data_IF_964753620222
#
_entry.id   IF_964753620222
#
_cell.length_a   1.000
_cell.length_b   1.000
_cell.length_c   1.000
_cell.angle_alpha   90.00
_cell.angle_beta   90.00
_cell.angle_gamma   90.00
#
_symmetry.space_group_name_H-M   'P 1'
#
loop_
_entity.id
_entity.type
_entity.pdbx_description
1 polymer ?
#
# COMPACT_ATOMS: atom_id res chain seq x y z
N UNK A 1 15.76 12.84 10.59
CA UNK A 1 15.57 13.87 9.34
C UNK A 1 14.93 12.97 8.09
N UNK A 2 13.25 13.66 8.31
CA UNK A 2 12.84 12.64 7.05
C UNK A 2 12.70 13.25 5.51
N UNK A 3 13.33 11.89 4.75
CA UNK A 3 13.72 12.63 3.12
C UNK A 3 12.32 11.77 2.06
N UNK A 4 12.81 12.90 1.00
CA UNK A 4 11.77 12.73 -0.04
C UNK A 4 12.96 11.75 -0.65
N UNK A 5 12.16 10.34 -1.79
CA UNK A 5 12.97 10.16 -2.58
C UNK A 5 11.95 9.64 -3.87
N UNK A 6 12.47 9.73 -5.16
CA UNK A 6 11.72 9.43 -6.37
C UNK A 6 12.90 8.37 -7.09
N UNK A 7 12.41 7.43 -7.00
CA UNK A 7 13.24 6.38 -8.16
C UNK A 7 11.61 5.89 -8.92
N UNK A 8 11.87 6.82 -9.82
CA UNK A 8 10.71 6.64 -10.76
C UNK A 8 9.74 7.99 -10.61
N UNK A 9 8.46 7.79 -11.33
CA UNK A 9 7.42 8.87 -11.48
C UNK A 9 6.74 8.56 -9.70
N UNK A 10 7.41 7.80 -8.72
CA UNK A 10 6.60 7.94 -7.46
C UNK A 10 7.45 8.53 -6.57
N UNK A 11 6.76 9.19 -5.66
CA UNK A 11 7.47 9.77 -4.27
C UNK A 11 7.52 9.14 -3.23
N UNK A 12 7.83 8.96 -2.50
CA UNK A 12 7.72 8.45 -1.15
C UNK A 12 8.71 9.19 0.00
N UNK A 13 8.40 8.81 1.06
CA UNK A 13 8.90 9.28 2.65
C UNK A 13 9.11 8.27 3.03
N UNK A 14 10.64 8.98 3.81
CA UNK A 14 11.21 7.75 4.63
C UNK A 14 12.01 8.32 5.93
N UNK A 15 12.01 7.73 7.12
CA UNK A 15 12.15 8.46 8.40
C UNK A 15 12.78 7.36 9.45
N UNK A 16 13.74 7.65 9.79
CA UNK A 16 14.26 6.69 10.77
C UNK A 16 15.87 5.78 10.42
N UNK A 17 15.95 5.26 11.18
CA UNK A 17 17.33 4.20 10.28
C UNK A 17 17.08 3.06 10.82
N UNK A 18 17.91 1.67 10.47
CA UNK A 18 17.82 0.31 10.94
C UNK A 18 17.37 -0.76 9.65
N UNK A 19 16.52 -1.78 10.39
CA UNK A 19 16.06 -2.52 9.29
C UNK A 19 15.11 -1.63 8.23
N UNK A 20 14.86 -2.19 7.01
CA UNK A 20 13.98 -1.34 5.96
C UNK A 20 12.16 -1.67 6.53
N UNK A 21 11.78 -0.68 6.56
CA UNK A 21 10.37 -1.24 6.73
C UNK A 21 9.34 -0.53 5.91
N UNK A 22 8.26 -0.90 4.83
CA UNK A 22 7.71 -0.19 3.53
C UNK A 22 6.20 -0.83 4.13
N UNK A 23 5.72 0.81 4.17
CA UNK A 23 4.35 0.63 4.78
C UNK A 23 3.05 0.80 3.16
N UNK A 24 2.38 0.13 2.66
CA UNK A 24 1.18 0.60 2.23
C UNK A 24 -0.56 0.55 2.82
N UNK A 25 -0.89 1.90 2.49
CA UNK A 25 -2.09 2.31 2.68
C UNK A 25 -3.58 1.20 2.22
N UNK A 26 -4.57 1.66 2.91
CA UNK A 26 -5.90 1.23 2.10
C UNK A 26 -6.06 2.23 1.39
N UNK A 27 -7.69 1.52 0.51
CA UNK A 27 -8.50 2.41 -0.54
C UNK A 27 -8.48 3.62 0.37
N UNK A 28 -8.81 4.51 -0.20
CA UNK A 28 -9.34 6.05 0.14
C UNK A 28 -8.55 6.39 1.27
N UNK A 29 -8.07 6.27 1.42
CA UNK A 29 -6.48 6.41 2.20
C UNK A 29 -5.17 7.56 1.92
N UNK A 30 -4.26 7.81 2.36
CA UNK A 30 -2.56 7.74 2.15
C UNK A 30 -1.92 7.41 3.15
N UNK A 31 -0.73 8.02 3.22
CA UNK A 31 0.31 7.44 4.28
C UNK A 31 0.49 8.62 5.25
N UNK A 32 -0.58 9.41 5.05
CA UNK A 32 -1.30 9.83 6.89
C UNK A 32 -1.29 9.37 7.35
N UNK A 33 -1.98 8.17 7.33
CA UNK A 33 -2.89 6.99 7.95
C UNK A 33 -1.60 6.40 8.86
N UNK A 34 -0.73 6.48 8.84
CA UNK A 34 0.52 5.99 9.61
C UNK A 34 1.22 6.97 10.30
N UNK A 35 1.15 8.10 10.24
CA UNK A 35 1.50 8.86 10.72
C UNK A 35 2.08 9.37 12.51
N UNK A 36 0.89 8.46 13.21
CA UNK A 36 0.82 8.09 15.06
C UNK A 36 1.76 7.63 15.08
N UNK A 37 1.85 6.54 14.18
CA UNK A 37 2.70 5.34 14.83
C UNK A 37 3.98 5.26 14.42
N UNK A 38 4.58 6.01 13.16
CA UNK A 38 5.74 5.72 12.46
C UNK A 38 6.85 6.15 14.09
N UNK A 39 6.69 7.14 14.33
CA UNK A 39 7.57 7.64 15.25
C UNK A 39 7.83 6.44 16.30
N UNK A 40 7.04 5.50 16.97
CA UNK A 40 7.07 4.43 17.61
C UNK A 40 8.00 3.63 17.51
N UNK A 41 8.37 3.78 15.62
CA UNK A 41 9.00 2.25 14.90
C UNK A 41 10.78 3.33 14.88
N UNK A 42 10.99 4.46 14.43
CA UNK A 42 12.17 4.82 13.89
C UNK A 42 13.11 5.06 14.33
N UNK A 43 13.40 4.56 15.62
CA UNK A 43 14.35 4.59 16.42
C UNK A 43 14.93 2.77 16.57
N UNK A 44 14.63 1.96 15.60
CA UNK A 44 15.13 0.98 14.76
C UNK A 44 14.79 0.08 13.45
N UNK A 45 14.26 1.19 13.05
CA UNK A 45 13.79 0.76 11.98
C UNK A 45 13.21 2.08 10.62
N UNK A 46 14.09 1.71 9.41
CA UNK A 46 13.93 3.18 8.39
C UNK A 46 12.68 2.59 7.38
N UNK A 47 11.86 3.23 8.20
CA UNK A 47 10.08 3.11 7.48
C UNK A 47 10.08 4.26 6.10
N UNK A 48 9.82 3.63 5.47
CA UNK A 48 9.27 4.40 4.01
C UNK A 48 7.50 3.90 3.94
N UNK A 49 7.15 5.52 3.69
CA UNK A 49 5.81 4.67 3.23
C UNK A 49 5.69 5.57 1.57
N UNK A 50 4.70 4.91 1.45
CA UNK A 50 4.37 5.12 -0.48
C UNK A 50 3.09 4.58 -0.71
N UNK A 51 2.49 6.36 -1.00
CA UNK A 51 1.26 6.62 -1.19
C UNK A 51 1.38 5.68 -2.59
N UNK A 52 -0.02 5.15 -2.52
CA UNK A 52 -0.62 4.09 -3.58
C UNK A 52 -0.84 4.78 -5.17
N UNK A 53 -0.15 4.79 -6.64
CA UNK A 53 -0.71 5.44 -7.23
C UNK A 53 -2.44 5.50 -7.32
N UNK A 54 -2.59 6.94 -7.63
CA UNK A 54 -3.52 8.04 -7.80
C UNK A 54 -4.20 8.14 -6.69
N UNK A 55 -3.08 7.96 -5.09
CA UNK A 55 -3.44 8.49 -4.03
C UNK A 55 -2.55 9.34 -3.59
N UNK A 56 -3.01 10.65 -2.60
CA UNK A 56 -2.07 11.39 -2.06
C UNK A 56 -1.11 11.95 -2.94
N UNK A 57 0.57 12.19 -2.66
CA UNK A 57 1.31 12.72 -3.39
C UNK A 57 1.80 12.15 -4.68
N UNK A 58 0.92 10.75 -4.84
CA UNK A 58 1.24 10.00 -6.26
C UNK A 58 -0.15 10.14 -7.30
N UNK A 59 -1.18 11.00 -6.79
CA UNK A 59 -2.06 11.25 -7.29
C UNK A 59 -2.33 11.69 -8.84
N UNK A 60 -1.44 12.06 -9.04
CA UNK A 60 -1.27 12.31 -10.64
C UNK A 60 -0.39 10.95 -11.67
N UNK A 61 -0.13 9.95 -10.94
CA UNK A 61 0.30 8.64 -11.28
C UNK A 61 -0.65 7.33 -11.55
N UNK A 62 -1.45 7.58 -12.78
CA UNK A 62 -2.98 6.67 -12.71
C UNK A 62 -2.49 5.47 -13.53
N UNK A 63 -1.70 4.31 -13.16
CA UNK A 63 -1.72 3.04 -14.04
C UNK A 63 -3.06 2.58 -14.96
N UNK A 64 -2.94 1.95 -15.83
CA UNK A 64 -4.04 1.89 -17.01
C UNK A 64 -3.73 0.00 -16.89
N UNK A 65 -4.79 -0.63 -16.91
CA UNK A 65 -5.94 -0.65 -16.46
C UNK A 65 -5.36 -0.15 -15.13
N UNK A 66 -6.28 -0.03 -13.71
CA UNK A 66 -5.97 0.54 -12.82
C UNK A 66 -6.91 -1.29 -11.73
N UNK A 67 -5.60 -1.68 -11.47
CA UNK A 67 -5.53 -3.13 -10.84
C UNK A 67 -4.50 -3.54 -10.07
N UNK A 68 -4.48 -4.51 -9.18
CA UNK A 68 -3.48 -4.88 -8.36
C UNK A 68 -2.12 -5.06 -8.53
N UNK A 69 -2.29 -5.84 -9.89
CA UNK A 69 -1.09 -6.45 -11.02
C UNK A 69 -0.29 -5.32 -11.42
N UNK A 70 -1.05 -3.98 -11.46
CA UNK A 70 -0.32 -2.95 -12.40
C UNK A 70 0.18 -1.99 -11.24
N UNK A 71 -0.55 -2.05 -9.77
CA UNK A 71 -0.46 -1.34 -8.70
C UNK A 71 1.03 -1.74 -8.33
N UNK A 72 1.49 -3.16 -8.02
CA UNK A 72 2.49 -3.89 -8.19
C UNK A 72 3.26 -3.37 -8.79
N UNK A 73 3.36 -3.42 -10.45
CA UNK A 73 4.50 -3.24 -11.15
C UNK A 73 4.87 -1.56 -10.87
N UNK A 74 3.77 -0.96 -10.90
CA UNK A 74 4.57 0.48 -10.88
C UNK A 74 5.27 0.62 -9.13
N UNK A 75 5.15 -0.48 -8.26
CA UNK A 75 5.63 -0.35 -6.78
C UNK A 75 6.64 -0.93 -6.75
N UNK A 76 7.25 -2.05 -7.36
CA UNK A 76 7.98 -3.01 -7.21
C UNK A 76 9.89 -1.93 -7.02
N UNK A 77 10.03 -1.51 -7.82
CA UNK A 77 10.95 -0.54 -7.76
C UNK A 77 11.66 0.25 -6.93
N UNK A 78 10.24 0.53 -6.27
CA UNK A 78 10.68 1.38 -4.66
C UNK A 78 10.94 0.88 -4.01
N UNK A 79 10.90 -0.89 -3.79
CA UNK A 79 11.14 -1.58 -2.64
C UNK A 79 12.68 -1.48 -2.65
N UNK A 80 13.27 -1.64 -1.64
CA UNK A 80 14.59 -1.75 -0.91
C UNK A 80 14.75 -2.88 -0.76
N UNK A 81 15.73 -3.66 -1.38
CA UNK A 81 16.30 -5.21 -1.07
C UNK A 81 15.99 -5.46 0.50
N UNK A 82 15.41 -6.34 0.40
CA UNK A 82 15.41 -6.98 1.94
C UNK A 82 14.43 -6.46 3.09
N UNK A 83 13.60 -5.97 2.35
CA UNK A 83 12.76 -5.06 3.48
C UNK A 83 11.35 -5.89 4.10
N UNK A 84 10.90 -5.54 5.13
CA UNK A 84 9.46 -5.68 5.74
C UNK A 84 8.62 -5.21 4.74
N UNK A 85 7.81 -5.76 4.36
CA UNK A 85 6.91 -5.05 3.19
C UNK A 85 4.87 -4.91 4.40
N UNK A 86 4.79 -3.99 4.73
CA UNK A 86 3.21 -3.75 5.39
C UNK A 86 2.22 -3.19 5.10
N UNK A 87 1.11 -3.95 4.59
CA UNK A 87 0.02 -3.74 3.62
C UNK A 87 -1.09 -3.60 4.62
N UNK A 88 -2.10 -2.47 4.84
CA UNK A 88 -3.23 -2.60 5.65
C UNK A 88 -4.85 -2.55 4.26
N UNK A 89 -5.60 -3.35 4.30
CA UNK A 89 -6.75 -3.54 3.46
C UNK A 89 -6.06 -3.69 2.24
N UNK A 90 -6.74 -3.00 0.88
CA UNK A 90 -5.99 -2.45 -0.36
C UNK A 90 -4.65 -2.67 -0.36
N UNK A 91 -3.74 -2.32 0.70
CA UNK A 91 -2.48 -2.42 0.52
C UNK A 91 -2.09 -3.55 0.57
N UNK A 92 -2.44 -4.31 1.30
CA UNK A 92 -2.29 -5.52 1.72
C UNK A 92 -2.51 -6.33 0.78
N UNK A 93 -3.45 -6.43 -0.30
CA UNK A 93 -3.25 -7.27 -1.84
C UNK A 93 -2.41 -7.00 -2.29
N UNK A 94 -2.16 -5.54 -2.37
CA UNK A 94 -0.75 -4.87 -3.68
C UNK A 94 0.31 -5.76 -2.81
N UNK A 95 0.43 -5.71 -1.68
CA UNK A 95 2.00 -6.34 -0.99
C UNK A 95 2.12 -7.92 -1.19
N UNK A 96 0.69 -8.47 -1.34
CA UNK A 96 0.85 -9.86 -1.44
C UNK A 96 1.50 -10.02 -2.85
N UNK A 97 0.70 -9.23 -3.82
CA UNK A 97 1.20 -9.59 -4.97
C UNK A 97 2.74 -8.58 -5.20
N UNK A 98 3.07 -7.66 -4.88
CA UNK A 98 4.61 -7.65 -4.80
C UNK A 98 5.03 -8.65 -3.85
N UNK A 99 4.96 -9.74 -3.15
CA UNK A 99 5.90 -10.74 -2.44
C UNK A 99 5.83 -12.03 -3.38
N UNK A 100 4.70 -12.32 -4.37
CA UNK A 100 4.70 -13.32 -5.74
C UNK A 100 5.53 -12.53 -6.48
N UNK A 101 5.68 -11.53 -7.11
CA UNK A 101 5.90 -10.75 -8.42
C UNK A 101 8.10 -10.78 -8.00
N UNK A 102 8.20 -10.55 -6.65
CA UNK A 102 9.86 -10.00 -6.30
C UNK A 102 10.09 -10.57 -4.58
N UNK A 103 10.32 -11.58 -4.22
CA UNK A 103 10.32 -12.55 -3.45
C UNK A 103 11.89 -12.02 -2.75
N UNK A 104 12.30 -11.86 -3.51
CA UNK A 104 13.72 -11.61 -3.23
C UNK A 104 14.13 -10.51 -2.66
N UNK A 105 12.85 -9.58 -2.57
CA UNK A 105 13.05 -8.50 -2.17
C UNK A 105 12.74 -8.18 -0.88
N UNK A 106 11.88 -8.99 -0.31
CA UNK A 106 11.57 -9.50 0.70
C UNK A 106 11.55 -10.02 2.05
N UNK A 107 12.24 -9.38 3.20
CA UNK A 107 12.92 -10.51 4.13
C UNK A 107 11.16 -10.51 4.87
N UNK A 108 10.50 -10.19 5.06
CA UNK A 108 8.86 -10.30 5.33
C UNK A 108 7.64 -9.95 4.86
N UNK A 109 6.26 -10.54 5.08
CA UNK A 109 5.22 -9.47 4.82
C UNK A 109 4.37 -9.67 5.84
N UNK A 110 3.80 -8.49 6.11
CA UNK A 110 2.54 -8.17 7.08
C UNK A 110 1.47 -7.78 6.60
N UNK A 111 0.30 -8.22 6.72
CA UNK A 111 -1.01 -7.60 6.32
C UNK A 111 -1.61 -7.04 7.62
N UNK A 112 -2.36 -6.02 7.37
CA UNK A 112 -3.28 -5.82 8.12
C UNK A 112 -4.75 -5.49 7.88
N UNK A 113 -5.65 -6.37 8.32
CA UNK A 113 -6.98 -6.11 7.91
C UNK A 113 -7.10 -6.05 6.60
N UNK A 114 -6.40 -7.32 5.45
CA UNK A 114 -6.38 -7.38 4.75
C UNK A 114 -7.25 -9.19 4.12
N UNK A 115 -6.69 -9.88 3.05
CA UNK A 115 -7.45 -10.74 2.92
C UNK A 115 -6.58 -11.46 1.41
N UNK A 116 -6.55 -12.52 0.86
CA UNK A 116 -6.00 -12.66 -0.64
C UNK A 116 -7.30 -11.96 -1.53
N UNK A 117 -8.44 -12.65 -0.95
CA UNK A 117 -9.39 -11.97 -2.19
C UNK A 117 -10.51 -11.04 -1.75
N UNK A 118 -10.98 -9.82 -1.93
CA UNK A 118 -11.70 -9.06 -1.10
C UNK A 118 -13.59 -9.59 -2.01
N UNK A 119 -13.72 -9.98 -3.01
CA UNK A 119 -15.07 -10.29 -3.21
C UNK A 119 -15.32 -11.80 -3.11
N UNK A 120 -16.13 -11.75 -2.62
CA UNK A 120 -16.85 -13.15 -2.15
C UNK A 120 -16.83 -14.36 -3.78
N UNK A 121 -16.51 -15.36 -3.81
CA UNK A 121 -17.09 -16.79 -4.54
C UNK A 121 -17.00 -18.45 -4.52
N UNK A 122 -17.10 -18.90 -5.29
CA UNK A 122 -17.89 -20.09 -4.97
C UNK A 122 -17.68 -20.85 -3.59
N UNK A 123 -16.24 -20.90 -3.29
CA UNK A 123 -14.96 -21.15 -2.29
C UNK A 123 -14.39 -20.13 -1.57
N UNK A 124 -14.99 -19.04 -1.81
CA UNK A 124 -14.77 -17.87 -0.75
C UNK A 124 -15.45 -17.12 -0.01
N UNK A 125 -15.49 -16.70 1.16
CA UNK A 125 -16.94 -16.17 1.89
C UNK A 125 -16.52 -14.62 1.27
N UNK A 126 -15.73 -13.91 1.65
CA UNK A 126 -15.31 -12.71 0.89
C UNK A 126 -16.52 -11.44 0.95
N UNK A 127 -16.67 -10.70 0.75
CA UNK A 127 -17.78 -9.38 0.44
C UNK A 127 -18.40 -9.42 -0.46
N UNK A 128 -19.99 -9.62 -0.66
CA UNK A 128 -20.34 -9.31 -1.78
C UNK A 128 -20.17 -8.37 -2.60
N UNK A 129 -20.27 -8.74 -4.00
CA UNK A 129 -19.64 -7.54 -4.88
C UNK A 129 -20.42 -6.30 -5.01
N UNK A 130 -21.87 -6.01 -4.68
CA UNK A 130 -22.73 -5.36 -4.48
C UNK A 130 -22.14 -4.25 -3.56
N UNK A 131 -22.28 -5.00 -2.02
CA UNK A 131 -21.69 -4.57 -1.08
C UNK A 131 -20.21 -3.69 -1.33
N UNK A 132 -19.17 -3.98 -2.00
CA UNK A 132 -18.09 -3.16 -2.35
C UNK A 132 -18.58 -2.21 -3.58
N UNK A 133 -19.36 -2.18 -4.36
CA UNK A 133 -19.86 -1.01 -4.84
C UNK A 133 -20.90 -0.33 -4.50
N UNK A 134 -21.35 -0.13 -3.37
CA UNK A 134 -22.17 0.47 -2.65
C UNK A 134 -21.10 1.65 -1.57
N UNK A 135 -19.77 1.01 -1.10
CA UNK A 135 -18.90 1.66 -0.58
C UNK A 135 -18.57 3.03 -1.68
N UNK A 136 -17.75 2.18 -2.91
CA UNK A 136 -17.94 3.46 -3.68
C UNK A 136 -18.51 4.36 -4.28
N UNK A 137 -20.02 3.94 -4.64
CA UNK A 137 -20.91 5.15 -4.93
C UNK A 137 -21.13 5.76 -3.54
N UNK A 138 -20.99 5.64 -2.24
CA UNK A 138 -20.95 6.25 -1.05
C UNK A 138 -19.73 7.51 -1.18
N UNK A 139 -18.60 6.70 -1.75
CA UNK A 139 -17.21 7.65 -1.55
C UNK A 139 -17.49 9.10 -2.70
N UNK A 140 -17.90 8.64 -3.58
CA UNK A 140 -18.29 9.44 -4.84
C UNK A 140 -18.97 10.90 -4.24
N UNK A 141 -19.70 10.33 -3.57
CA UNK A 141 -20.96 11.17 -3.06
C UNK A 141 -20.27 11.78 -1.87
N UNK A 142 -19.84 11.55 -0.93
CA UNK A 142 -19.23 11.92 0.25
C UNK A 142 -18.20 12.24 0.49
N UNK A 143 -16.98 12.44 -0.21
CA UNK A 143 -15.59 12.62 -0.18
C UNK A 143 -15.20 13.32 0.70
N UNK A 144 -15.37 14.85 0.94
CA UNK A 144 -15.80 16.12 1.48
C UNK A 144 -16.47 15.89 3.02
N UNK A 145 -16.64 14.96 3.82
CA UNK A 145 -16.44 14.57 5.30
C UNK A 145 -15.87 14.12 6.24
#
# INVERSE_FOLDING_TARGET
MESLHTNGELVTRTQGTGVDVVFLHGWGMNSGAFTSFIPYLSDNFRVTTIDLPGFGENAEFVPSPYNVETLAQSIVNQLPNQCVLVGWSLGGLVAQKLALLAPEKLAGLVTIASTPRFIAGPCWPGIAADLLSMFETQLEKNYQK
#
